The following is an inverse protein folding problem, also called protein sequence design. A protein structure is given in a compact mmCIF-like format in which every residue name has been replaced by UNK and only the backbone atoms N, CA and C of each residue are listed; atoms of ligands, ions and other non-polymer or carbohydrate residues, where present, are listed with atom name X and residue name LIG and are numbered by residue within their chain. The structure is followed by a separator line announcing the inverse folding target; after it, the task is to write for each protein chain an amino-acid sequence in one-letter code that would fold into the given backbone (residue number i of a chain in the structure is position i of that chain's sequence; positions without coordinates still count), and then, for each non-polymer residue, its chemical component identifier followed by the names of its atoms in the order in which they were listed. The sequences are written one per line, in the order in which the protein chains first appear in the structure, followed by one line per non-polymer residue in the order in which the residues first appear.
data_IF_298789043849
#
_entry.id   IF_298789043849
#
_cell.length_a   1.000
_cell.length_b   1.000
_cell.length_c   1.000
_cell.angle_alpha   90.00
_cell.angle_beta   90.00
_cell.angle_gamma   90.00
#
_symmetry.space_group_name_H-M   'P 1'
#
loop_
_entity.id
_entity.type
_entity.pdbx_description
1 polymer ?
#
# COMPACT_ATOMS: atom_id res chain seq x y z
N UNK A 1 -26.68 -10.71 -0.23
CA UNK A 1 -25.09 -10.06 -0.88
C UNK A 1 -24.64 -11.21 -1.84
N UNK A 2 -24.72 -10.79 -2.84
CA UNK A 2 -23.79 -12.23 -4.23
C UNK A 2 -23.09 -10.96 -4.61
N UNK A 3 -21.95 -12.02 -4.67
CA UNK A 3 -20.37 -11.30 -5.34
C UNK A 3 -20.27 -11.71 -6.25
N UNK A 4 -20.28 -10.53 -7.48
CA UNK A 4 -19.95 -10.87 -9.03
C UNK A 4 -18.60 -11.57 -8.72
N UNK A 5 -18.00 -12.77 -9.91
CA UNK A 5 -16.78 -13.38 -9.97
C UNK A 5 -16.13 -12.92 -11.31
N UNK A 6 -14.82 -13.48 -11.59
CA UNK A 6 -14.20 -12.81 -12.41
C UNK A 6 -13.85 -14.40 -12.86
N UNK A 7 -13.74 -14.71 -14.52
CA UNK A 7 -13.07 -15.87 -14.59
C UNK A 7 -11.37 -15.59 -14.84
N UNK A 8 -10.78 -16.45 -14.62
CA UNK A 8 -9.15 -16.27 -14.87
C UNK A 8 -9.05 -17.26 -15.68
N UNK A 9 -7.54 -16.57 -16.26
CA UNK A 9 -6.20 -18.06 -16.74
C UNK A 9 -5.73 -18.53 -15.83
N UNK A 10 -4.87 -19.41 -16.57
CA UNK A 10 -3.81 -20.49 -15.44
C UNK A 10 -3.13 -19.39 -15.20
N UNK A 11 -2.51 -18.66 -15.47
CA UNK A 11 -0.68 -18.03 -15.63
C UNK A 11 -1.53 -16.60 -15.53
N UNK A 12 -0.34 -15.71 -15.56
CA UNK A 12 -0.10 -14.15 -15.49
C UNK A 12 1.05 -14.06 -15.78
N UNK A 13 1.10 -13.40 -17.57
CA UNK A 13 2.22 -12.92 -17.78
C UNK A 13 2.38 -11.27 -17.70
N UNK A 14 3.67 -10.93 -16.97
CA UNK A 14 4.18 -9.69 -16.44
C UNK A 14 5.03 -9.05 -16.80
N UNK A 15 4.68 -7.68 -17.40
CA UNK A 15 6.13 -7.06 -17.72
C UNK A 15 6.29 -6.37 -17.03
N UNK A 16 7.41 -5.46 -16.49
CA UNK A 16 8.07 -4.86 -15.63
C UNK A 16 8.60 -3.19 -16.19
N UNK A 17 8.10 -2.05 -16.73
CA UNK A 17 8.32 -1.14 -16.93
C UNK A 17 9.18 0.16 -16.16
N UNK A 18 10.26 0.08 -16.49
CA UNK A 18 11.06 1.17 -15.68
C UNK A 18 11.04 2.22 -15.84
N UNK A 19 10.54 2.93 -15.06
CA UNK A 19 10.69 4.67 -15.38
C UNK A 19 11.93 5.64 -13.89
N UNK A 20 12.43 7.04 -14.87
CA UNK A 20 13.43 7.44 -14.31
C UNK A 20 13.06 8.55 -13.57
N UNK A 21 11.53 8.92 -13.51
CA UNK A 21 11.06 9.92 -12.75
C UNK A 21 9.85 9.61 -12.76
N UNK A 22 8.68 10.20 -11.54
CA UNK A 22 7.12 9.54 -11.21
C UNK A 22 6.34 10.74 -12.35
N UNK A 23 6.44 11.31 -13.29
CA UNK A 23 5.58 11.91 -14.09
C UNK A 23 6.01 11.17 -15.18
N UNK A 24 6.87 10.31 -15.88
CA UNK A 24 6.82 9.79 -17.08
C UNK A 24 6.00 8.16 -16.70
N UNK A 25 5.92 7.95 -15.20
CA UNK A 25 5.62 6.46 -14.54
C UNK A 25 3.66 7.11 -14.53
N UNK A 26 3.34 8.76 -14.16
CA UNK A 26 1.78 8.84 -14.03
C UNK A 26 1.17 9.28 -15.61
N UNK A 27 2.15 8.99 -16.61
CA UNK A 27 1.42 9.06 -17.44
C UNK A 27 1.42 7.72 -18.25
N UNK A 28 2.50 7.13 -18.03
CA UNK A 28 2.29 5.65 -18.63
C UNK A 28 0.97 4.75 -17.73
N UNK A 29 0.83 4.75 -16.33
CA UNK A 29 -0.53 4.98 -15.49
C UNK A 29 -1.61 5.61 -16.00
N UNK A 30 -1.48 6.79 -16.74
CA UNK A 30 -3.14 7.25 -17.41
C UNK A 30 -2.96 6.62 -19.03
N UNK A 31 -1.78 6.51 -19.36
CA UNK A 31 -2.23 6.01 -20.81
C UNK A 31 -2.89 4.13 -20.76
N UNK A 32 -2.32 3.22 -19.57
CA UNK A 32 -3.17 2.45 -19.22
C UNK A 32 -4.53 2.36 -19.02
N UNK A 33 -4.84 3.37 -18.40
CA UNK A 33 -6.58 3.68 -17.78
C UNK A 33 -7.10 3.73 -19.10
N UNK A 34 -6.89 4.49 -20.27
CA UNK A 34 -7.15 5.21 -21.15
C UNK A 34 -7.18 3.87 -21.99
N UNK A 35 -6.58 3.41 -22.34
CA UNK A 35 -6.12 2.28 -23.60
C UNK A 35 -6.37 0.73 -23.28
N UNK A 36 -6.10 0.37 -21.89
CA UNK A 36 -6.34 -0.84 -21.49
C UNK A 36 -4.81 -1.90 -21.35
N UNK A 37 -4.41 -0.91 -21.83
CA UNK A 37 -2.76 -1.70 -22.12
C UNK A 37 -1.47 -0.84 -22.26
N UNK A 38 -0.23 -1.15 -22.04
CA UNK A 38 1.23 -0.54 -21.93
C UNK A 38 1.99 -1.30 -23.37
N UNK A 39 2.78 -0.43 -24.34
CA UNK A 39 3.09 -0.72 -25.41
C UNK A 39 3.12 -1.98 -25.92
N UNK A 40 1.77 -2.20 -26.44
CA UNK A 40 0.90 -3.58 -26.85
C UNK A 40 0.64 -4.71 -25.98
N UNK A 41 1.30 -4.80 -24.67
CA UNK A 41 0.91 -5.70 -23.17
C UNK A 41 -0.40 -5.05 -22.66
N UNK A 42 -1.72 -6.39 -23.01
CA UNK A 42 -2.71 -6.26 -22.46
C UNK A 42 -2.64 -5.70 -20.91
N UNK A 43 -3.06 -4.89 -19.93
CA UNK A 43 -2.95 -4.78 -18.77
C UNK A 43 -4.54 -5.22 -18.27
N UNK A 44 -4.71 -6.45 -17.78
CA UNK A 44 -5.52 -7.26 -16.61
C UNK A 44 -5.44 -6.93 -15.43
N UNK A 45 -4.28 -6.78 -14.82
CA UNK A 45 -3.53 -6.07 -13.76
C UNK A 45 -2.72 -5.23 -13.72
N UNK A 46 -2.36 -4.08 -12.80
CA UNK A 46 -1.40 -3.42 -12.92
C UNK A 46 -1.08 -3.15 -11.41
N UNK A 47 -0.23 -2.91 -10.81
CA UNK A 47 0.76 -1.97 -9.75
C UNK A 47 2.03 -1.75 -10.15
N UNK A 48 2.67 -1.23 -8.94
CA UNK A 48 4.35 -0.61 -9.00
C UNK A 48 4.71 -0.41 -7.52
N UNK A 49 6.11 0.03 -7.87
CA UNK A 49 6.90 0.13 -6.92
C UNK A 49 7.98 1.03 -7.02
N UNK A 50 7.96 2.30 -6.41
CA UNK A 50 9.20 2.90 -6.38
C UNK A 50 10.03 2.76 -5.11
N UNK A 51 11.34 2.58 -5.94
CA UNK A 51 12.30 2.77 -4.78
C UNK A 51 13.02 3.91 -4.51
N UNK A 52 12.87 4.94 -5.80
CA UNK A 52 13.48 6.47 -5.53
C UNK A 52 12.52 6.92 -6.76
N UNK A 53 12.57 8.74 -6.61
CA UNK A 53 12.10 9.04 -7.39
C UNK A 53 12.76 8.65 -9.10
N UNK A 54 13.93 8.13 -9.31
CA UNK A 54 14.41 7.74 -10.17
C UNK A 54 14.46 6.44 -10.75
N UNK A 55 14.08 5.28 -9.68
CA UNK A 55 13.77 4.27 -9.90
C UNK A 55 12.27 3.53 -9.58
N UNK A 56 11.14 3.56 -10.29
CA UNK A 56 10.19 3.58 -10.58
C UNK A 56 9.82 2.06 -11.21
N UNK A 57 8.63 1.18 -10.94
CA UNK A 57 8.74 -0.14 -11.75
C UNK A 57 7.35 0.29 -11.41
N UNK A 58 6.56 -0.24 -13.52
CA UNK A 58 4.96 -0.39 -13.40
C UNK A 58 5.35 -1.94 -13.32
N UNK A 59 4.42 -2.56 -12.65
CA UNK A 59 4.40 -3.88 -13.26
C UNK A 59 3.06 -4.75 -13.89
N UNK A 60 2.51 -4.28 -15.53
CA UNK A 60 1.65 -4.75 -16.24
C UNK A 60 1.41 -6.31 -16.32
N UNK A 61 0.65 -6.99 -16.00
CA UNK A 61 0.00 -8.20 -16.06
C UNK A 61 -1.24 -8.37 -16.96
N UNK A 62 -0.36 -9.42 -18.28
CA UNK A 62 -1.84 -10.21 -18.61
C UNK A 62 -2.19 -11.45 -18.57
N UNK A 63 -3.30 -12.05 -18.86
CA UNK A 63 -3.71 -13.40 -18.35
C UNK A 63 -3.07 -13.81 -19.65
N UNK A 64 -3.13 -15.48 -18.97
CA UNK A 64 -2.12 -16.17 -20.38
C UNK A 64 -2.60 -17.66 -20.20
N UNK A 65 -2.66 -18.18 -21.37
CA UNK A 65 -2.99 -19.87 -20.92
C UNK A 65 -1.66 -20.79 -20.62
N UNK A 66 -0.65 -20.29 -20.99
CA UNK A 66 0.46 -21.21 -21.16
C UNK A 66 1.56 -19.98 -20.55
N UNK A 67 2.64 -20.87 -20.12
CA UNK A 67 4.22 -20.20 -19.40
C UNK A 67 5.28 -21.08 -19.53
N UNK A 68 5.93 -19.96 -19.83
CA UNK A 68 6.91 -20.82 -20.98
C UNK A 68 7.87 -21.19 -19.51
N UNK A 69 7.99 -20.70 -18.75
CA UNK A 69 8.62 -21.34 -17.21
C UNK A 69 7.59 -19.99 -15.99
N UNK A 70 7.72 -20.54 -14.62
CA UNK A 70 6.78 -20.30 -13.73
C UNK A 70 8.13 -19.75 -12.73
N UNK A 71 7.71 -18.68 -12.22
CA UNK A 71 8.95 -18.13 -10.99
C UNK A 71 8.25 -18.21 -9.82
N UNK A 72 8.85 -19.10 -8.57
CA UNK A 72 8.52 -19.14 -7.40
C UNK A 72 9.44 -17.74 -6.41
N UNK A 73 8.50 -17.49 -5.94
CA UNK A 73 8.73 -16.10 -4.32
C UNK A 73 8.63 -16.88 -3.48
N UNK A 74 7.63 -17.98 -2.89
CA UNK A 74 7.76 -18.37 -1.87
C UNK A 74 8.64 -18.62 -1.44
N UNK A 75 10.00 -19.04 -2.32
CA UNK A 75 11.46 -19.28 -1.98
C UNK A 75 12.65 -18.41 -1.78
N UNK A 76 13.13 -18.76 -1.87
CA UNK A 76 14.75 -18.05 -1.27
C UNK A 76 14.66 -16.71 -2.37
N UNK A 77 13.57 -16.74 -3.50
CA UNK A 77 13.92 -15.55 -4.16
C UNK A 77 12.72 -14.46 -3.28
N UNK A 78 12.55 -13.11 -3.55
CA UNK A 78 11.81 -11.71 -2.90
C UNK A 78 10.84 -11.06 -4.21
N UNK A 79 9.63 -11.08 -4.15
CA UNK A 79 9.28 -10.59 -5.47
C UNK A 79 9.60 -9.28 -5.83
N UNK A 80 9.37 -8.09 -4.69
CA UNK A 80 9.55 -6.78 -4.84
C UNK A 80 11.04 -6.41 -5.35
N UNK A 81 12.12 -7.63 -4.92
CA UNK A 81 13.06 -7.12 -5.29
C UNK A 81 13.33 -7.67 -6.56
N UNK A 82 12.73 -8.31 -7.18
CA UNK A 82 12.81 -9.45 -8.61
C UNK A 82 12.37 -8.11 -9.57
N UNK A 83 11.69 -7.09 -9.55
CA UNK A 83 11.45 -5.98 -10.21
C UNK A 83 12.62 -5.40 -10.75
N UNK A 84 14.00 -5.42 -10.28
CA UNK A 84 14.91 -4.89 -10.51
C UNK A 84 15.53 -5.37 -11.47
N UNK A 85 15.40 -6.79 -11.87
CA UNK A 85 15.90 -7.66 -12.72
C UNK A 85 14.84 -8.43 -14.07
N UNK A 86 14.97 -9.18 -14.31
CA UNK A 86 14.47 -9.61 -15.96
C UNK A 86 12.49 -8.52 -15.84
N UNK A 87 12.94 -7.92 -17.41
CA UNK A 87 11.85 -7.11 -17.46
C UNK A 87 10.31 -7.84 -17.96
N UNK A 88 10.26 -9.38 -17.78
CA UNK A 88 9.06 -10.26 -18.04
C UNK A 88 9.00 -11.50 -17.06
N UNK A 89 7.95 -11.94 -16.24
CA UNK A 89 8.01 -13.30 -15.75
C UNK A 89 6.25 -13.71 -15.92
N UNK A 90 6.77 -14.98 -15.39
CA UNK A 90 5.43 -15.98 -15.55
C UNK A 90 4.87 -15.97 -13.99
N UNK A 91 4.16 -16.04 -13.87
CA UNK A 91 3.30 -16.43 -12.73
C UNK A 91 1.99 -17.42 -12.59
N UNK A 92 1.82 -18.32 -12.16
CA UNK A 92 0.03 -19.21 -11.69
C UNK A 92 -0.92 -17.84 -11.18
N UNK A 93 -1.74 -17.80 -11.92
CA UNK A 93 -2.56 -17.24 -11.18
C UNK A 93 -2.79 -17.10 -9.76
N UNK A 94 -2.86 -17.76 -9.30
CA UNK A 94 -2.38 -18.08 -7.60
C UNK A 94 -1.41 -17.75 -6.73
N UNK A 95 -0.19 -17.62 -7.32
CA UNK A 95 1.14 -16.72 -6.96
C UNK A 95 1.31 -15.10 -7.28
N UNK A 96 0.00 -14.71 -8.80
CA UNK A 96 0.11 -13.46 -8.86
C UNK A 96 -0.28 -13.03 -7.78
N UNK A 97 -1.98 -13.40 -7.34
CA UNK A 97 -2.83 -12.66 -6.03
C UNK A 97 -1.86 -12.56 -5.20
N UNK A 98 -0.90 -13.73 -4.30
CA UNK A 98 -0.18 -14.03 -3.48
C UNK A 98 1.30 -13.52 -3.01
N UNK A 99 1.70 -12.83 -4.61
CA UNK A 99 3.29 -12.67 -4.58
C UNK A 99 3.88 -11.48 -3.39
N UNK A 100 2.63 -10.71 -2.69
CA UNK A 100 2.64 -10.04 -2.17
C UNK A 100 2.57 -10.40 -0.60
N UNK A 101 1.56 -11.45 -0.04
CA UNK A 101 1.68 -11.82 1.18
C UNK A 101 3.37 -12.75 1.20
N UNK A 102 4.36 -13.12 0.65
CA UNK A 102 5.37 -13.66 1.00
C UNK A 102 6.35 -12.00 1.19
N UNK A 103 6.31 -12.29 2.05
CA UNK A 103 7.16 -11.01 3.07
C UNK A 103 6.36 -10.25 3.17
N UNK A 104 5.48 -10.06 3.14
CA UNK A 104 4.50 -8.83 3.87
C UNK A 104 4.67 -7.60 3.25
N UNK A 105 5.00 -7.65 1.54
CA UNK A 105 5.28 -6.66 1.26
C UNK A 105 6.77 -6.61 1.37
N UNK A 106 7.56 -5.49 1.91
CA UNK A 106 8.84 -6.00 2.46
C UNK A 106 8.75 -5.32 4.15
N UNK A 107 7.58 -6.10 5.03
CA UNK A 107 7.66 -5.80 6.06
C UNK A 107 8.25 -6.77 6.73
N UNK A 108 8.90 -7.67 6.03
CA UNK A 108 9.65 -8.61 6.51
C UNK A 108 10.90 -8.61 6.59
N UNK A 109 11.44 -6.71 6.74
CA UNK A 109 12.91 -6.66 6.93
C UNK A 109 13.48 -6.69 8.00
N UNK A 110 12.36 -5.85 9.03
CA UNK A 110 13.05 -5.64 10.72
C UNK A 110 13.40 -7.17 11.28
N UNK A 111 12.72 -8.28 10.80
CA UNK A 111 12.91 -9.90 11.07
C UNK A 111 14.55 -10.14 10.42
N UNK A 112 14.71 -9.70 9.53
CA UNK A 112 16.12 -10.02 9.12
C UNK A 112 15.82 -11.03 7.86
N UNK A 113 14.26 -11.39 7.64
CA UNK A 113 14.33 -12.71 6.44
C UNK A 113 14.69 -12.44 5.62
N UNK A 114 14.60 -10.93 5.22
CA UNK A 114 15.43 -10.90 3.98
C UNK A 114 17.42 -11.06 3.75
N UNK A 115 17.74 -11.19 4.78
CA UNK A 115 18.87 -11.79 4.82
C UNK A 115 19.37 -13.05 4.42
N UNK A 116 19.59 -13.60 3.11
CA UNK A 116 20.34 -14.86 2.63
C UNK A 116 20.30 -16.02 3.58
N UNK A 117 21.26 -16.15 4.55
CA UNK A 117 21.48 -16.92 5.77
C UNK A 117 19.98 -17.26 6.47
N UNK A 118 19.89 -15.88 6.74
CA UNK A 118 18.56 -16.01 7.48
C UNK A 118 17.56 -16.52 7.05
N UNK A 119 17.14 -16.09 5.71
CA UNK A 119 15.57 -16.98 4.92
C UNK A 119 16.09 -18.25 4.44
N UNK A 120 17.27 -18.89 4.12
CA UNK A 120 17.56 -20.13 4.07
C UNK A 120 17.18 -20.96 5.59
N UNK A 121 17.06 -20.08 6.35
CA UNK A 121 16.91 -20.94 8.25
C UNK A 121 15.30 -20.91 8.33
N UNK A 122 15.00 -19.80 7.80
CA UNK A 122 13.54 -19.41 8.21
C UNK A 122 12.53 -20.30 7.26
N UNK A 123 12.17 -21.49 7.81
CA UNK A 123 10.66 -21.91 7.10
C UNK A 123 9.68 -21.57 6.30
N UNK A 124 9.60 -22.08 5.09
CA UNK A 124 8.69 -21.20 4.20
C UNK A 124 7.14 -20.98 4.25
N UNK A 125 6.89 -22.05 5.38
CA UNK A 125 5.34 -21.54 5.72
C UNK A 125 5.34 -20.39 6.52
N UNK A 126 6.64 -19.84 7.11
CA UNK A 126 5.89 -18.70 7.95
C UNK A 126 6.69 -17.72 7.52
N UNK A 127 6.34 -17.33 6.05
CA UNK A 127 6.81 -16.36 5.49
C UNK A 127 5.53 -15.50 4.95
N UNK A 128 4.74 -15.17 5.64
CA UNK A 128 3.22 -15.31 5.65
C UNK A 128 2.95 -14.19 6.32
N UNK A 129 1.95 -12.96 5.82
CA UNK A 129 1.53 -11.46 6.83
C UNK A 129 0.44 -12.02 8.22
N UNK A 130 0.22 -12.99 7.93
CA UNK A 130 -0.11 -12.98 9.57
C UNK A 130 0.95 -13.68 10.65
N UNK A 131 1.91 -14.70 10.35
CA UNK A 131 2.80 -15.04 10.91
C UNK A 131 3.94 -13.20 11.25
N UNK A 132 4.10 -12.90 10.43
CA UNK A 132 5.15 -11.20 10.75
C UNK A 132 4.06 -10.55 11.78
N UNK A 133 2.62 -10.52 11.07
CA UNK A 133 1.64 -9.49 12.09
C UNK A 133 1.84 -10.35 13.69
N UNK A 134 1.85 -11.46 14.05
CA UNK A 134 1.40 -11.88 14.89
C UNK A 134 2.93 -11.68 15.83
N UNK A 135 4.55 -11.75 15.52
CA UNK A 135 5.79 -11.37 15.64
C UNK A 135 6.02 -9.54 16.12
N UNK A 136 4.88 -9.01 14.99
CA UNK A 136 4.73 -7.36 15.72
C UNK A 136 3.79 -7.58 16.25
N UNK A 137 2.69 -7.63 16.75
CA UNK A 137 2.29 -7.66 17.88
C UNK A 137 2.51 -8.24 19.33
N UNK A 138 3.49 -9.37 19.26
CA UNK A 138 4.01 -9.68 20.14
C UNK A 138 5.22 -8.43 20.47
N UNK A 139 6.01 -7.90 19.84
CA UNK A 139 7.13 -7.25 19.98
C UNK A 139 6.42 -5.74 20.65
N UNK A 140 5.42 -5.50 20.39
CA UNK A 140 4.53 -4.10 20.69
C UNK A 140 3.94 -4.46 22.10
N UNK A 141 3.39 -5.29 22.40
CA UNK A 141 3.35 -6.31 23.80
C UNK A 141 4.62 -6.11 24.54
N UNK A 142 5.60 -6.47 24.14
CA UNK A 142 6.85 -6.35 24.96
C UNK A 142 7.74 -5.22 24.52
N UNK A 143 7.53 -4.34 23.89
CA UNK A 143 8.48 -3.30 23.54
C UNK A 143 9.87 -3.53 23.57
N UNK A 144 9.90 -4.63 22.88
CA UNK A 144 11.63 -5.36 23.00
C UNK A 144 12.49 -4.40 21.83
N UNK A 145 12.05 -3.93 20.83
CA UNK A 145 12.39 -3.01 19.93
C UNK A 145 12.30 -1.85 20.24
N UNK A 146 11.66 -1.01 21.10
CA UNK A 146 11.70 0.12 21.06
C UNK A 146 13.34 -0.12 22.93
N UNK A 147 12.98 -1.09 23.33
CA UNK A 147 14.02 -0.83 24.86
C UNK A 147 15.49 -1.04 24.15
N UNK A 148 15.53 -2.18 23.06
CA UNK A 148 16.59 -2.20 22.10
C UNK A 148 17.33 -1.11 21.45
N UNK A 149 16.67 0.09 20.68
CA UNK A 149 16.44 1.43 20.02
C UNK A 149 17.30 2.13 21.40
N UNK A 150 16.32 2.79 22.15
CA UNK A 150 16.75 3.38 23.53
C UNK A 150 18.09 2.79 24.05
N UNK A 151 18.61 1.57 24.16
CA UNK A 151 20.29 1.16 24.87
C UNK A 151 21.17 1.16 23.68
N UNK A 152 20.70 1.55 22.57
CA UNK A 152 21.99 1.82 21.21
C UNK A 152 21.91 3.52 20.70
N UNK A 153 21.27 4.20 21.62
CA UNK A 153 21.07 5.57 21.65
C UNK A 153 20.37 5.99 20.24
N UNK A 154 20.00 5.42 19.75
CA UNK A 154 19.35 5.71 18.43
C UNK A 154 17.66 6.56 18.84
N UNK A 155 17.56 7.45 17.44
CA UNK A 155 16.32 8.73 17.23
C UNK A 155 14.94 7.32 17.47
N UNK A 156 14.16 7.76 18.69
CA UNK A 156 12.69 6.87 18.54
C UNK A 156 12.22 7.11 17.36
N UNK A 157 11.73 6.30 16.75
CA UNK A 157 10.91 5.70 15.18
C UNK A 157 9.41 5.95 15.46
N UNK A 158 8.52 6.78 14.55
CA UNK A 158 7.47 6.31 14.17
C UNK A 158 7.33 5.57 13.16
N UNK A 159 6.05 4.59 13.58
CA UNK A 159 5.43 3.71 12.60
C UNK A 159 4.55 4.43 11.19
N UNK A 160 4.84 4.74 10.35
CA UNK A 160 3.96 4.82 8.99
C UNK A 160 3.97 4.20 7.93
N UNK A 161 2.08 3.56 8.16
CA UNK A 161 1.88 2.53 7.65
C UNK A 161 0.56 3.03 7.36
N UNK A 162 0.09 3.10 6.24
CA UNK A 162 -0.63 3.44 5.74
C UNK A 162 -0.88 3.58 4.50
N UNK A 163 -1.99 3.21 3.59
CA UNK A 163 -2.40 3.68 2.16
C UNK A 163 -3.50 4.96 1.71
N UNK A 164 -2.96 5.60 0.91
CA UNK A 164 -3.48 6.63 0.36
C UNK A 164 -4.30 6.98 -1.12
N UNK A 165 -5.05 6.96 -1.43
CA UNK A 165 -5.82 7.15 -2.65
C UNK A 165 -5.02 8.47 -3.45
N UNK A 166 -4.23 9.33 -4.28
CA UNK A 166 -3.91 10.74 -4.55
C UNK A 166 -4.57 10.47 -6.49
N UNK A 167 -5.21 11.62 -6.43
CA UNK A 167 -5.81 11.79 -7.61
C UNK A 167 -4.09 11.93 -8.80
N UNK A 168 -4.69 11.09 -10.58
CA UNK A 168 -3.61 10.47 -11.21
C UNK A 168 -2.55 12.02 -11.49
N UNK A 169 -3.77 12.98 -11.53
CA UNK A 169 -2.96 14.63 -11.89
C UNK A 169 -1.82 15.02 -11.08
N UNK A 170 -2.20 14.68 -9.84
CA UNK A 170 -1.57 15.42 -8.01
C UNK A 170 -0.34 14.30 -7.50
N UNK A 171 -0.20 12.48 -8.41
CA UNK A 171 0.40 11.83 -8.01
C UNK A 171 1.88 11.55 -8.12
N UNK A 172 2.37 12.47 -8.89
CA UNK A 172 3.80 12.91 -9.12
C UNK A 172 4.17 13.59 -7.72
N UNK A 173 3.53 14.32 -7.91
CA UNK A 173 3.80 15.54 -6.74
C UNK A 173 4.04 14.87 -5.36
N UNK A 174 2.65 14.16 -4.78
CA UNK A 174 2.98 13.30 -3.63
C UNK A 174 4.12 12.48 -3.74
N UNK A 175 5.03 12.20 -4.74
CA UNK A 175 5.58 10.93 -4.62
C UNK A 175 7.08 11.75 -3.99
N UNK A 176 7.11 12.88 -4.81
CA UNK A 176 8.23 13.93 -4.50
C UNK A 176 8.55 13.85 -2.58
N UNK A 177 6.99 14.93 -2.36
CA UNK A 177 6.38 14.92 -1.72
C UNK A 177 6.93 13.97 -0.30
N UNK A 178 6.62 12.68 -0.66
CA UNK A 178 7.09 11.82 0.04
C UNK A 178 8.00 11.60 0.83
N UNK A 179 9.28 11.50 -1.01
CA UNK A 179 10.46 11.08 -0.91
C UNK A 179 11.05 12.43 0.20
N UNK A 180 10.84 13.77 -0.05
CA UNK A 180 11.48 14.38 0.46
C UNK A 180 11.33 14.75 2.16
N UNK A 181 10.10 14.74 2.30
CA UNK A 181 9.82 14.79 3.86
C UNK A 181 9.17 13.68 4.57
N UNK A 182 9.01 12.25 4.15
CA UNK A 182 9.19 11.36 5.13
C UNK A 182 10.21 10.33 4.47
N UNK A 183 10.78 10.02 3.05
CA UNK A 183 12.25 9.48 3.07
C UNK A 183 11.83 7.86 2.94
N UNK A 184 11.15 7.53 3.13
CA UNK A 184 10.35 6.00 3.61
C UNK A 184 10.57 5.42 1.93
N UNK A 185 11.34 4.06 1.92
CA UNK A 185 11.57 3.29 0.84
C UNK A 185 11.06 1.59 1.10
N UNK A 186 10.66 1.18 0.18
CA UNK A 186 9.86 1.31 -1.02
C UNK A 186 8.46 1.74 -0.84
N UNK A 187 7.98 2.65 -2.29
CA UNK A 187 6.22 2.83 -1.81
C UNK A 187 5.96 2.37 -2.84
N UNK A 188 4.53 1.32 -2.74
CA UNK A 188 3.81 0.53 -3.59
C UNK A 188 2.91 1.50 -4.55
N UNK A 189 2.46 1.10 -5.43
CA UNK A 189 1.40 1.65 -6.33
C UNK A 189 0.51 0.84 -6.78
N UNK A 190 -1.20 1.36 -6.86
CA UNK A 190 -1.87 0.66 -7.57
C UNK A 190 -2.80 1.86 -8.01
N UNK A 191 -2.75 2.01 -9.31
CA UNK A 191 -3.80 2.67 -10.10
C UNK A 191 -4.92 1.69 -10.03
N UNK A 192 -6.22 2.84 -10.22
CA UNK A 192 -7.77 2.06 -10.00
C UNK A 192 -8.73 3.26 -9.86
N UNK A 193 -9.63 3.44 -9.87
CA UNK A 193 -10.76 3.67 -10.75
C UNK A 193 -11.95 3.19 -10.33
N UNK A 194 -13.71 4.31 -9.83
CA UNK A 194 -14.54 3.48 -9.48
C UNK A 194 -14.90 2.48 -10.93
N UNK A 195 -15.59 1.17 -10.60
CA UNK A 195 -15.93 0.37 -11.08
C UNK A 195 -17.49 0.58 -12.14
N UNK A 196 -18.34 1.72 -11.36
CA UNK A 196 -19.44 2.47 -11.66
C UNK A 196 -19.80 4.49 -11.38
N UNK A 197 -21.24 4.80 -11.54
CA UNK A 197 -20.85 5.78 -11.14
C UNK A 197 -21.30 6.44 -10.18
N UNK A 198 -21.42 5.55 -9.40
CA UNK A 198 -21.86 5.79 -7.43
C UNK A 198 -20.70 5.82 -7.03
N UNK A 199 -20.85 7.22 -5.98
CA UNK A 199 -19.37 7.42 -5.13
C UNK A 199 -20.03 6.63 -3.56
N UNK A 200 -18.76 6.26 -2.81
CA UNK A 200 -19.24 6.11 -1.95
C UNK A 200 -19.27 7.41 -0.81
N UNK A 201 -20.16 7.57 0.13
CA UNK A 201 -20.46 7.94 1.22
C UNK A 201 -19.13 9.08 1.82
N UNK A 202 -19.28 7.73 2.48
CA UNK A 202 -17.99 8.07 3.38
C UNK A 202 -15.98 7.53 2.95
N UNK A 203 -16.43 7.44 1.33
CA UNK A 203 -14.79 7.70 0.55
C UNK A 203 -14.67 7.91 -0.65
N UNK A 204 -15.49 9.31 -0.76
CA UNK A 204 -15.72 9.88 -1.93
C UNK A 204 -14.60 10.34 -2.98
N UNK A 205 -14.78 9.12 -3.95
CA UNK A 205 -13.69 8.82 -5.02
C UNK A 205 -14.64 9.82 -6.06
N UNK A 206 -14.39 10.14 -7.45
CA UNK A 206 -15.09 10.73 -8.26
C UNK A 206 -15.04 9.75 -9.32
N UNK A 207 -16.53 9.40 -9.47
CA UNK A 207 -16.49 8.40 -11.02
C UNK A 207 -15.93 9.01 -12.32
N UNK A 208 -15.29 8.44 -13.03
CA UNK A 208 -14.15 8.06 -14.47
C UNK A 208 -12.63 8.74 -13.85
N UNK A 209 -12.48 9.49 -12.90
CA UNK A 209 -11.83 9.91 -12.39
C UNK A 209 -10.21 8.46 -11.78
N UNK A 210 -9.14 8.73 -12.58
CA UNK A 210 -8.31 7.68 -12.15
C UNK A 210 -7.16 8.89 -11.22
N UNK A 211 -7.56 7.54 -10.04
CA UNK A 211 -6.08 7.81 -8.61
C UNK A 211 -5.07 6.32 -8.67
N UNK A 212 -4.14 6.88 -8.23
CA UNK A 212 -3.24 5.77 -7.33
C UNK A 212 -3.15 5.86 -5.92
N UNK A 213 -3.27 4.57 -5.73
CA UNK A 213 -3.67 4.54 -4.15
C UNK A 213 -1.80 3.88 -4.41
N UNK A 214 -1.00 4.62 -2.97
CA UNK A 214 0.40 4.90 -2.49
C UNK A 214 0.05 3.77 -1.12
N UNK A 215 0.83 2.51 -1.35
CA UNK A 215 1.00 1.51 -0.05
C UNK A 215 2.47 1.84 0.49
N UNK A 216 2.70 1.80 1.82
CA UNK A 216 3.61 2.18 2.26
C UNK A 216 4.06 1.79 3.96
N UNK A 217 4.76 0.95 4.18
CA UNK A 217 4.25 0.35 5.56
C UNK A 217 5.67 -0.27 5.64
N UNK A 218 6.25 1.34 7.18
CA UNK A 218 7.84 0.90 8.04
C UNK A 218 7.82 1.56 9.31
N UNK A 219 8.93 2.46 9.16
CA UNK A 219 9.32 2.99 10.62
C UNK A 219 10.14 3.60 9.73
N UNK A 220 9.95 5.42 10.62
CA UNK A 220 11.25 6.36 10.03
C UNK A 220 11.46 7.08 11.34
N UNK A 221 13.15 7.41 11.17
CA UNK A 221 13.15 8.01 12.46
C UNK A 221 12.36 9.57 12.49
N UNK A 222 12.32 9.54 14.19
CA UNK A 222 11.57 10.98 14.32
C UNK A 222 12.40 11.86 14.38
N UNK A 223 12.36 13.59 13.41
CA UNK A 223 13.41 14.30 13.78
C UNK A 223 13.61 14.67 15.32
N UNK A 224 14.72 15.29 15.54
CA UNK A 224 14.77 15.68 16.93
C UNK A 224 13.88 17.10 17.62
N UNK A 225 13.27 16.59 18.73
CA UNK A 225 12.44 17.13 19.54
C UNK A 225 11.14 17.18 18.63
N UNK A 226 11.04 16.20 18.02
CA UNK A 226 9.12 15.72 17.51
C UNK A 226 8.78 14.71 18.03
N UNK A 227 7.74 14.17 18.36
CA UNK A 227 6.95 13.18 19.25
C UNK A 227 6.09 12.39 17.82
N UNK A 228 5.58 11.57 18.19
CA UNK A 228 4.54 10.19 17.39
C UNK A 228 3.36 11.14 16.61
N UNK A 229 3.46 10.58 15.78
CA UNK A 229 2.18 10.93 14.39
C UNK A 229 3.00 12.50 13.81
N UNK A 230 4.04 12.59 13.63
CA UNK A 230 4.83 13.81 13.08
C UNK A 230 4.69 13.25 11.29
N UNK A 231 5.49 12.65 11.26
CA UNK A 231 5.33 12.08 9.56
C UNK A 231 3.83 11.95 9.19
N UNK A 232 2.69 10.99 9.98
CA UNK A 232 1.66 10.75 9.65
C UNK A 232 0.60 11.65 9.42
N UNK A 233 0.74 12.90 10.58
CA UNK A 233 0.59 13.97 10.44
C UNK A 233 0.75 14.94 8.64
N UNK A 234 2.05 14.76 8.46
CA UNK A 234 2.57 15.73 7.51
C UNK A 234 1.87 14.73 6.32
N UNK A 235 1.69 13.43 6.34
CA UNK A 235 1.13 12.90 4.82
C UNK A 235 -0.27 12.68 4.68
N UNK A 236 -1.18 13.50 5.96
CA UNK A 236 -2.50 13.24 6.33
C UNK A 236 -2.56 14.81 5.53
N UNK A 237 -1.67 15.87 6.15
CA UNK A 237 -2.33 17.37 5.51
C UNK A 237 -1.85 17.03 3.80
N UNK A 238 -1.04 16.78 3.44
CA UNK A 238 0.05 16.49 2.54
C UNK A 238 -1.49 16.12 1.23
N UNK A 239 -2.28 14.52 1.84
CA UNK A 239 -3.09 13.99 1.04
C UNK A 239 -4.45 14.63 1.29
N UNK A 240 -4.47 15.64 1.97
CA UNK A 240 -5.85 16.60 2.22
C UNK A 240 -5.60 17.33 1.00
N UNK A 241 -4.47 18.20 1.25
CA UNK A 241 -4.16 19.20 0.05
C UNK A 241 -3.93 19.01 -1.57
N UNK A 242 -3.92 17.75 -1.77
CA UNK A 242 -3.77 17.03 -3.60
C UNK A 242 -4.43 16.49 -3.26
N UNK A 243 -6.50 16.44 -2.76
CA UNK A 243 -7.25 16.06 -2.79
C UNK A 243 -7.72 14.43 -2.68
N UNK A 244 -6.52 13.91 -2.03
CA UNK A 244 -6.79 12.79 -2.09
C UNK A 244 -7.57 11.98 -1.01
N UNK A 245 -7.34 10.59 -0.59
CA UNK A 245 -8.18 10.16 0.40
C UNK A 245 -7.06 9.60 1.07
N UNK A 246 -7.10 8.95 2.64
CA UNK A 246 -6.56 7.73 3.23
C UNK A 246 -7.52 6.89 3.96
N UNK A 247 -7.24 6.30 3.53
CA UNK A 247 -7.66 4.32 4.08
C UNK A 247 -7.57 4.46 5.47
N UNK A 248 -8.68 4.02 5.90
CA UNK A 248 -9.40 4.19 7.32
C UNK A 248 -8.54 3.27 7.96
N UNK A 249 -7.98 2.28 8.09
CA UNK A 249 -7.46 0.84 8.17
C UNK A 249 -6.43 1.21 9.49
N UNK A 250 -5.51 2.03 9.13
CA UNK A 250 -4.73 2.44 9.58
C UNK A 250 -4.54 3.31 10.99
N UNK A 251 -3.78 3.88 12.03
CA UNK A 251 -4.23 5.02 13.18
C UNK A 251 -4.09 6.13 12.18
N UNK A 252 -5.37 7.25 12.62
CA UNK A 252 -5.05 8.29 11.97
C UNK A 252 -4.66 9.55 13.19
N UNK A 253 -4.40 10.77 13.13
CA UNK A 253 -4.26 11.68 13.65
C UNK A 253 -5.20 12.96 13.87
N UNK A 254 -6.05 12.78 12.41
CA UNK A 254 -6.98 13.80 12.43
C UNK A 254 -7.88 14.64 13.68
N UNK A 255 -7.74 15.80 13.64
CA UNK A 255 -9.48 16.42 14.74
C UNK A 255 -10.47 16.05 14.03
N UNK A 256 -11.15 15.77 15.33
CA UNK A 256 -12.85 15.25 15.00
C UNK A 256 -13.23 16.13 13.67
N UNK A 257 -13.45 17.24 13.73
CA UNK A 257 -13.58 18.06 12.70
C UNK A 257 -13.18 17.99 11.30
N UNK A 258 -11.89 17.73 11.40
CA UNK A 258 -11.08 17.38 10.39
C UNK A 258 -11.73 15.99 9.01
N UNK A 259 -11.78 15.14 10.31
CA UNK A 259 -12.59 13.64 10.78
C UNK A 259 -13.35 13.73 9.73
N UNK A 260 -14.68 14.43 9.96
CA UNK A 260 -15.87 14.37 9.89
C UNK A 260 -16.42 15.27 8.40
N UNK A 261 -15.36 16.40 7.84
CA UNK A 261 -14.56 16.78 6.98
C UNK A 261 -14.91 16.21 5.86
N UNK A 262 -13.81 15.18 6.17
CA UNK A 262 -13.47 14.26 5.01
C UNK A 262 -13.60 13.00 4.73
N UNK A 263 -14.90 12.63 5.62
CA UNK A 263 -15.50 11.41 5.81
C UNK A 263 -17.01 11.52 5.69
N UNK A 264 -17.33 12.69 5.12
CA UNK A 264 -18.83 13.06 5.43
C UNK A 264 -19.66 12.14 6.69
N UNK A 265 -19.80 13.26 7.93
CA UNK A 265 -20.39 12.92 9.28
C UNK A 265 -21.53 12.84 8.82
N UNK A 266 -22.25 13.82 8.50
CA UNK A 266 -23.48 13.64 8.39
C UNK A 266 -24.46 12.74 7.58
N UNK A 267 -23.53 12.00 6.35
CA UNK A 267 -23.92 10.89 6.15
C UNK A 267 -23.92 9.64 7.02
N UNK A 268 -22.20 9.68 7.75
CA UNK A 268 -22.07 8.88 9.00
C UNK A 268 -23.54 8.43 9.96
N UNK A 269 -23.61 9.96 10.57
CA UNK A 269 -24.40 9.88 11.43
C UNK A 269 -25.42 9.61 11.60
N UNK A 270 -26.46 9.43 10.09
CA UNK A 270 -27.61 8.74 9.52
C UNK A 270 -27.38 7.22 9.72
N UNK A 271 -26.48 7.02 9.15
CA UNK A 271 -26.17 5.37 8.98
C UNK A 271 -26.01 4.72 10.28
N UNK A 272 -25.09 6.09 11.11
CA UNK A 272 -25.03 5.47 12.80
C UNK A 272 -26.45 5.44 13.19
N UNK A 273 -27.26 6.16 13.48
CA UNK A 273 -28.73 5.93 14.10
C UNK A 273 -29.27 5.04 13.86
N UNK A 274 -29.71 4.85 12.00
CA UNK A 274 -30.75 3.78 11.30
C UNK A 274 -30.19 2.24 12.13
N UNK A 275 -28.60 2.00 11.92
CA UNK A 275 -27.89 0.57 12.19
C UNK A 275 -27.74 0.52 13.60
N UNK A 276 -27.24 1.31 14.46
CA UNK A 276 -26.88 1.38 16.15
C UNK A 276 -27.24 2.70 16.64
N UNK A 277 -28.46 3.20 16.50
CA UNK A 277 -28.37 4.31 17.16
C UNK A 277 -28.53 3.90 18.65
N UNK A 278 -28.81 2.89 19.64
CA UNK A 278 -28.51 2.25 20.80
C UNK A 278 -26.74 2.33 21.04
N UNK A 279 -25.69 2.74 20.30
CA UNK A 279 -24.64 2.80 20.11
C UNK A 279 -23.76 1.70 20.56
N UNK A 280 -23.94 0.43 20.44
CA UNK A 280 -23.40 -0.74 21.14
C UNK A 280 -21.86 -1.14 20.44
N UNK A 281 -21.73 -0.42 19.29
CA UNK A 281 -20.83 -0.20 18.24
C UNK A 281 -19.67 0.88 18.64
N UNK A 282 -18.52 0.84 18.76
CA UNK A 282 -17.91 2.33 18.66
C UNK A 282 -18.07 3.06 17.29
N UNK A 283 -18.12 4.22 17.45
CA UNK A 283 -17.81 5.22 16.26
C UNK A 283 -16.63 5.12 15.65
N UNK A 284 -16.72 5.45 14.10
CA UNK A 284 -15.72 5.67 13.32
C UNK A 284 -14.92 6.71 13.71
N UNK A 285 -14.87 7.19 14.04
CA UNK A 285 -13.64 8.23 14.53
C UNK A 285 -13.27 7.62 15.88
N UNK A 286 -14.17 7.12 17.16
CA UNK A 286 -13.66 6.42 18.24
C UNK A 286 -12.85 5.20 17.56
N UNK A 287 -13.26 4.37 16.94
CA UNK A 287 -12.12 3.24 16.05
C UNK A 287 -11.11 3.76 15.63
N UNK A 288 -11.05 5.02 14.07
CA UNK A 288 -9.98 4.94 13.85
C UNK A 288 -8.98 6.35 14.14
N UNK A 289 -9.27 6.97 15.18
CA UNK A 289 -8.17 7.96 15.60
C UNK A 289 -8.13 7.83 16.87
N UNK A 290 -8.90 6.98 17.44
CA UNK A 290 -8.85 7.13 19.18
C UNK A 290 -8.39 5.46 19.62
N UNK A 291 -8.88 4.42 18.92
CA UNK A 291 -8.25 3.17 19.22
C UNK A 291 -9.41 2.78 20.04
N UNK A 292 -10.29 3.05 19.99
CA UNK A 292 -11.55 2.58 21.12
C UNK A 292 -12.38 1.68 20.68
#
# INVERSE_FOLDING_TARGET
LTIELEPVQPYVHLRHFRYSDPEACMAAVGQIAADGSLHGHRADFVDGTAFGLDEIYLTVGAYSEVAPWVSDYTGQRIYYQSLRGPREDFLTIRDYLWRWDTDWFWCSRPFGVQRPLIRRAWPRRYRRSDVYRALVAFDRRHRLSDTLTANRGRAPREAVIQDVEIPLSRSAEFLRFFAAEVGMSPVWLCPLRLRGEASWPLYPMRPGEVYVNFGFWGTVPLPPGRADGYHNRLVEEEVAALGGHKGLYSTSFYSREQFWALYNGPAYEQLKQEYDGGGRLSGLYEKCVRGQ
#
